data_IF_712651571299
#
_entry.id   IF_712651571299
#
_cell.length_a   1.000
_cell.length_b   1.000
_cell.length_c   1.000
_cell.angle_alpha   90.00
_cell.angle_beta   90.00
_cell.angle_gamma   90.00
#
_symmetry.space_group_name_H-M   'P 1'
#
loop_
_entity.id
_entity.type
_entity.pdbx_description
1 polymer ?
#
# COMPACT_ATOMS: atom_id res chain seq x y z
N UNK A 1 -34.31 36.58 20.33
CA UNK A 1 -33.78 35.00 21.13
C UNK A 1 -34.45 33.76 20.08
N UNK A 2 -35.87 33.86 19.65
CA UNK A 2 -36.66 32.46 19.45
C UNK A 2 -35.76 32.62 17.42
N UNK A 3 -35.26 33.27 16.89
CA UNK A 3 -34.52 33.00 15.80
C UNK A 3 -33.16 32.83 15.83
N UNK A 4 -32.78 33.34 16.70
CA UNK A 4 -31.30 32.87 16.73
C UNK A 4 -31.29 31.01 17.39
N UNK A 5 -31.89 31.09 18.27
CA UNK A 5 -32.42 29.49 18.75
C UNK A 5 -32.66 28.75 17.72
N UNK A 6 -33.73 29.32 16.87
CA UNK A 6 -33.96 28.38 15.41
C UNK A 6 -32.73 28.04 14.89
N UNK A 7 -31.83 29.18 14.24
CA UNK A 7 -31.12 28.80 13.57
C UNK A 7 -29.60 27.88 13.91
N UNK A 8 -29.32 28.00 15.55
CA UNK A 8 -29.03 27.00 16.29
C UNK A 8 -29.10 25.37 16.11
N UNK A 9 -30.48 25.36 16.37
CA UNK A 9 -30.82 24.35 15.95
C UNK A 9 -30.36 23.67 14.78
N UNK A 10 -30.47 24.55 13.47
CA UNK A 10 -30.35 24.41 12.10
C UNK A 10 -29.00 23.78 11.76
N UNK A 11 -27.97 24.55 12.72
CA UNK A 11 -26.78 24.09 12.47
C UNK A 11 -26.54 23.34 13.47
N UNK A 12 -26.50 22.87 14.70
CA UNK A 12 -26.44 21.56 15.35
C UNK A 12 -26.73 19.70 14.66
N UNK A 13 -28.28 20.31 13.56
CA UNK A 13 -28.78 19.19 12.98
C UNK A 13 -27.74 18.72 11.65
N UNK A 14 -27.22 20.04 10.62
CA UNK A 14 -26.25 20.21 9.76
C UNK A 14 -24.70 19.29 10.37
N UNK A 15 -24.33 19.94 11.76
CA UNK A 15 -22.86 18.96 12.49
C UNK A 15 -22.94 17.70 12.58
N UNK A 16 -24.52 17.46 12.60
CA UNK A 16 -24.95 15.70 13.09
C UNK A 16 -24.65 15.20 11.87
N UNK A 17 -25.30 15.68 10.61
CA UNK A 17 -25.09 15.03 9.39
C UNK A 17 -23.90 14.70 9.00
N UNK A 18 -23.32 15.71 8.89
CA UNK A 18 -21.37 16.06 9.06
C UNK A 18 -21.15 14.78 9.38
N UNK A 19 -20.82 14.67 11.10
CA UNK A 19 -20.78 13.45 11.61
C UNK A 19 -21.02 11.90 10.55
N UNK A 20 -22.17 12.15 10.82
CA UNK A 20 -22.88 10.96 10.61
C UNK A 20 -22.17 10.33 8.91
N UNK A 21 -22.41 11.83 7.74
CA UNK A 21 -21.30 11.40 6.54
C UNK A 21 -20.17 11.12 6.59
N UNK A 22 -19.23 11.58 7.50
CA UNK A 22 -17.91 11.36 7.90
C UNK A 22 -17.57 10.04 7.98
N UNK A 23 -18.26 9.36 9.10
CA UNK A 23 -18.43 7.61 9.63
C UNK A 23 -18.69 7.23 8.19
N UNK A 24 -19.79 7.48 7.60
CA UNK A 24 -20.20 6.58 6.11
C UNK A 24 -19.29 6.33 5.25
N UNK A 25 -18.35 7.82 4.67
CA UNK A 25 -16.98 7.87 4.08
C UNK A 25 -16.26 6.96 4.32
N UNK A 26 -16.12 7.01 5.60
CA UNK A 26 -14.38 6.34 5.95
C UNK A 26 -15.13 4.74 5.94
N UNK A 27 -16.08 4.19 6.17
CA UNK A 27 -16.87 3.10 6.09
C UNK A 27 -16.36 2.90 5.03
N UNK A 28 -17.22 3.43 3.91
CA UNK A 28 -17.05 2.60 2.62
C UNK A 28 -15.72 3.23 1.97
N UNK A 29 -14.71 4.00 2.53
CA UNK A 29 -13.62 4.19 2.07
C UNK A 29 -12.71 2.98 2.21
N UNK A 30 -12.69 2.36 3.60
CA UNK A 30 -11.96 0.81 3.65
C UNK A 30 -12.76 -0.18 2.89
N UNK A 31 -13.90 -0.52 2.57
CA UNK A 31 -14.55 -1.27 1.57
C UNK A 31 -13.83 -1.16 0.33
N UNK A 32 -13.60 0.17 -0.20
CA UNK A 32 -13.13 0.22 -1.84
C UNK A 32 -11.33 -0.35 -1.65
N UNK A 33 -10.70 -0.05 -0.47
CA UNK A 33 -9.67 -0.31 -0.14
C UNK A 33 -9.57 -2.05 -0.13
N UNK A 34 -10.32 -2.56 0.55
CA UNK A 34 -10.56 -4.07 1.08
C UNK A 34 -10.82 -5.04 -0.30
N UNK A 35 -11.96 -4.33 -0.82
CA UNK A 35 -12.39 -5.36 -1.77
C UNK A 35 -11.29 -5.81 -3.04
N UNK A 36 -11.40 -6.84 -3.08
CA UNK A 36 -10.34 -7.86 -4.39
C UNK A 36 -11.40 -7.50 -5.84
N UNK A 37 -12.75 -7.71 -5.29
CA UNK A 37 -13.28 -7.55 -6.75
C UNK A 37 -13.50 -6.38 -7.40
N UNK A 38 -13.05 -6.33 -8.62
CA UNK A 38 -13.71 -4.99 -9.69
C UNK A 38 -15.24 -4.44 -9.22
N UNK A 39 -15.65 -5.35 -9.31
CA UNK A 39 -17.38 -4.82 -9.87
C UNK A 39 -17.74 -4.05 -7.79
N UNK A 40 -17.29 -5.43 -7.42
CA UNK A 40 -17.53 -4.71 -5.91
C UNK A 40 -17.04 -3.26 -5.73
N UNK A 41 -15.52 -3.57 -6.09
CA UNK A 41 -14.56 -1.65 -5.69
C UNK A 41 -15.66 -0.88 -6.56
N UNK A 42 -15.49 -1.02 -7.91
CA UNK A 42 -16.53 0.26 -8.77
C UNK A 42 -17.98 0.33 -7.94
N UNK A 43 -18.88 -0.65 -7.23
CA UNK A 43 -19.99 0.24 -6.87
C UNK A 43 -19.68 0.79 -5.56
N UNK A 44 -18.41 0.46 -4.74
CA UNK A 44 -17.90 1.27 -3.68
C UNK A 44 -16.98 2.42 -3.70
N UNK A 45 -16.68 2.63 -5.22
CA UNK A 45 -16.44 3.86 -5.27
C UNK A 45 -17.74 5.10 -5.76
N UNK A 46 -18.72 4.06 -6.57
CA UNK A 46 -19.74 5.31 -6.87
C UNK A 46 -20.44 5.52 -5.34
N UNK A 47 -20.48 4.92 -4.70
CA UNK A 47 -21.01 5.54 -3.22
C UNK A 47 -20.09 6.36 -2.62
N UNK A 48 -19.26 5.92 -2.46
CA UNK A 48 -18.38 6.86 -1.82
C UNK A 48 -18.47 7.78 -2.52
N UNK A 49 -18.27 8.36 -3.88
CA UNK A 49 -18.43 9.46 -4.18
C UNK A 49 -19.98 10.59 -4.27
N UNK A 50 -20.75 9.43 -4.25
CA UNK A 50 -22.37 10.21 -3.82
C UNK A 50 -22.21 10.60 -2.42
N UNK A 51 -21.56 10.05 -1.41
CA UNK A 51 -21.77 10.27 0.07
C UNK A 51 -20.53 11.55 0.10
N UNK A 52 -18.97 11.53 -0.72
CA UNK A 52 -18.82 12.93 -0.73
C UNK A 52 -19.62 14.43 -1.14
N UNK A 53 -19.87 14.03 -2.49
CA UNK A 53 -21.33 14.97 -2.84
C UNK A 53 -22.29 15.23 -1.68
N UNK A 54 -22.80 14.34 -0.52
CA UNK A 54 -23.73 15.23 0.32
C UNK A 54 -22.68 15.97 1.21
N UNK A 55 -21.53 15.43 1.66
CA UNK A 55 -20.86 16.21 2.59
C UNK A 55 -20.27 17.94 2.04
N UNK A 56 -19.85 17.49 0.74
CA UNK A 56 -19.74 19.24 0.04
C UNK A 56 -20.71 20.04 -0.25
N UNK A 57 -22.02 19.04 -0.03
CA UNK A 57 -23.26 20.76 0.25
C UNK A 57 -23.26 21.06 1.40
N UNK A 58 -23.07 20.01 2.29
CA UNK A 58 -23.38 20.92 3.99
C UNK A 58 -21.86 21.09 5.04
N UNK A 59 -20.93 20.85 3.30
CA UNK A 59 -19.90 22.33 3.65
C UNK A 59 -20.18 23.83 3.06
N UNK A 60 -20.58 24.07 1.90
CA UNK A 60 -21.37 24.87 1.72
C UNK A 60 -22.51 25.74 2.23
N UNK A 61 -23.48 24.89 2.71
CA UNK A 61 -24.29 25.47 3.88
C UNK A 61 -23.57 25.87 5.36
N UNK A 62 -22.75 25.33 5.51
CA UNK A 62 -21.86 25.67 6.78
C UNK A 62 -20.76 26.93 6.57
N UNK A 63 -20.31 26.66 5.31
CA UNK A 63 -19.47 28.31 4.43
C UNK A 63 -20.84 29.45 4.43
N UNK A 64 -21.70 29.49 4.08
CA UNK A 64 -22.87 30.28 4.11
C UNK A 64 -23.51 30.92 5.40
N UNK A 65 -23.60 30.03 6.51
CA UNK A 65 -23.28 30.48 7.99
C UNK A 65 -22.12 31.11 8.67
N UNK A 66 -20.81 30.56 8.27
CA UNK A 66 -19.57 31.38 8.43
C UNK A 66 -19.47 32.70 8.12
N UNK A 67 -20.47 33.11 6.27
CA UNK A 67 -20.17 34.06 5.98
C UNK A 67 -21.35 35.03 6.26
N UNK A 68 -22.18 34.45 7.49
CA UNK A 68 -23.30 35.25 8.26
C UNK A 68 -23.03 36.04 9.26
N UNK A 69 -23.43 37.40 9.31
CA UNK A 69 -23.00 37.87 10.68
C UNK A 69 -23.76 37.68 11.92
N UNK A 70 -24.93 36.60 11.48
CA UNK A 70 -25.70 35.98 12.86
C UNK A 70 -25.15 35.02 13.97
N UNK A 71 -23.70 34.98 13.43
CA UNK A 71 -23.05 33.58 14.30
C UNK A 71 -22.17 34.25 14.88
N UNK A 72 -21.77 34.33 16.05
CA UNK A 72 -21.43 34.86 17.21
C UNK A 72 -19.43 33.94 17.15
N UNK A 73 -19.82 32.59 17.41
CA UNK A 73 -18.91 32.31 17.32
C UNK A 73 -18.45 31.20 16.26
N UNK A 74 -17.97 31.21 16.01
CA UNK A 74 -17.44 29.97 14.56
C UNK A 74 -16.42 29.04 14.13
N UNK A 75 -16.00 28.89 15.46
CA UNK A 75 -14.60 28.12 15.51
C UNK A 75 -15.03 27.05 15.20
N UNK A 76 -16.10 25.98 15.61
CA UNK A 76 -16.97 24.57 15.49
C UNK A 76 -17.64 24.45 13.89
N UNK A 77 -18.02 25.64 13.72
CA UNK A 77 -18.44 25.45 12.06
C UNK A 77 -16.95 25.63 10.97
N UNK A 78 -15.82 26.09 11.71
CA UNK A 78 -14.24 25.91 10.32
C UNK A 78 -14.26 24.82 11.08
N UNK A 79 -13.79 24.07 12.39
CA UNK A 79 -13.58 22.78 11.89
C UNK A 79 -14.43 21.42 11.57
N UNK A 80 -15.52 21.60 11.35
CA UNK A 80 -16.25 21.21 10.38
C UNK A 80 -16.08 21.21 8.69
N UNK A 81 -16.17 22.07 8.78
CA UNK A 81 -15.65 22.36 7.29
C UNK A 81 -14.13 22.07 6.73
N UNK A 82 -13.34 22.57 7.67
CA UNK A 82 -12.28 21.52 7.71
C UNK A 82 -12.22 20.09 7.17
N UNK A 83 -13.00 19.49 8.44
CA UNK A 83 -12.97 17.88 8.17
C UNK A 83 -13.81 17.30 7.17
N UNK A 84 -14.44 18.27 6.34
CA UNK A 84 -15.14 17.91 5.27
C UNK A 84 -14.14 17.64 4.28
N UNK A 85 -13.25 19.36 4.10
CA UNK A 85 -12.51 19.11 3.24
C UNK A 85 -11.24 18.76 3.41
N UNK A 86 -10.78 17.88 4.32
CA UNK A 86 -10.12 16.60 4.84
C UNK A 86 -10.70 15.69 3.71
N UNK A 87 -12.01 15.53 4.20
CA UNK A 87 -12.56 14.27 3.26
C UNK A 87 -12.43 14.59 1.91
N UNK A 88 -12.52 15.53 1.43
CA UNK A 88 -12.64 15.96 -0.40
C UNK A 88 -11.53 15.58 -0.50
N UNK A 89 -10.38 15.92 0.18
CA UNK A 89 -8.78 15.87 -0.07
C UNK A 89 -8.67 14.09 -0.96
N UNK A 90 -8.77 12.82 0.43
CA UNK A 90 -8.65 12.13 0.55
C UNK A 90 -9.93 10.87 -0.70
N UNK A 91 -10.66 11.63 -1.15
CA UNK A 91 -11.22 11.41 -1.82
C UNK A 91 -10.99 11.72 -3.86
N UNK A 92 -10.56 12.55 -3.56
CA UNK A 92 -9.56 12.79 -4.84
C UNK A 92 -8.34 12.05 -5.61
N UNK A 93 -7.55 11.87 -4.10
CA UNK A 93 -6.95 10.49 -4.37
C UNK A 93 -7.20 9.37 -5.12
N UNK A 94 -7.98 8.70 -4.16
CA UNK A 94 -9.06 7.76 -4.36
C UNK A 94 -9.45 7.54 -6.61
N UNK A 95 -9.86 8.74 -6.49
CA UNK A 95 -10.62 8.70 -8.23
C UNK A 95 -9.25 9.17 -9.09
N UNK A 96 -8.36 9.69 -8.42
CA UNK A 96 -7.09 9.67 -9.27
C UNK A 96 -6.90 8.45 -9.64
N UNK A 97 -6.33 7.50 -8.68
CA UNK A 97 -6.27 6.15 -8.71
C UNK A 97 -7.09 5.19 -9.48
N UNK A 98 -8.17 5.38 -9.28
CA UNK A 98 -8.78 4.71 -10.16
C UNK A 98 -9.30 4.95 -11.56
N UNK A 99 -9.21 6.43 -11.89
CA UNK A 99 -9.17 6.98 -13.54
C UNK A 99 -7.90 6.56 -14.41
N UNK A 100 -6.80 6.81 -13.24
CA UNK A 100 -5.66 6.47 -14.03
C UNK A 100 -5.45 4.57 -14.44
N UNK A 101 -5.71 4.02 -13.38
CA UNK A 101 -6.06 2.66 -13.59
C UNK A 101 -7.11 1.87 -14.57
N UNK A 102 -8.19 2.86 -14.30
CA UNK A 102 -9.38 2.96 -15.97
C UNK A 102 -8.85 2.98 -16.94
N UNK A 103 -7.94 3.82 -17.46
CA UNK A 103 -7.16 4.07 -18.78
C UNK A 103 -6.40 2.79 -18.89
N UNK A 104 -5.53 2.08 -18.09
CA UNK A 104 -4.42 1.65 -17.76
C UNK A 104 -5.49 0.02 -18.17
N UNK A 105 -6.54 -0.33 -17.69
CA UNK A 105 -7.33 -1.54 -18.13
C UNK A 105 -8.20 -1.12 -18.97
N UNK A 106 -8.74 -0.32 -19.80
CA UNK A 106 -9.17 0.13 -21.32
C UNK A 106 -8.45 -0.38 -22.12
N UNK A 107 -7.00 0.17 -21.96
CA UNK A 107 -6.04 -0.04 -22.94
C UNK A 107 -6.14 -1.94 -23.42
N UNK A 108 -6.42 -2.81 -22.53
CA UNK A 108 -6.33 -4.22 -22.84
C UNK A 108 -7.65 -4.14 -23.98
N UNK A 109 -8.92 -3.87 -24.23
CA UNK A 109 -9.85 -4.12 -24.38
C UNK A 109 -10.18 -3.22 -25.91
N UNK A 110 -8.71 -1.95 -26.27
CA UNK A 110 -9.40 -1.20 -27.61
C UNK A 110 -8.03 -1.47 -28.09
N UNK A 111 -7.91 -2.54 -28.90
CA UNK A 111 -7.02 -2.73 -29.60
C UNK A 111 -7.35 -2.74 -31.11
N UNK A 112 -7.17 -1.29 -31.26
CA UNK A 112 -6.36 -1.06 -32.47
C UNK A 112 -6.92 0.46 -32.81
N UNK A 113 -6.03 1.21 -31.99
CA UNK A 113 -4.76 2.84 -32.76
C UNK A 113 -4.43 3.42 -31.82
N UNK A 114 -3.28 2.42 -31.27
CA UNK A 114 -2.11 2.80 -30.63
C UNK A 114 -0.78 3.41 -31.56
N UNK A 115 -0.58 4.88 -31.54
CA UNK A 115 0.58 5.36 -31.92
C UNK A 115 2.25 4.26 -31.79
N UNK A 116 2.59 4.24 -32.79
CA UNK A 116 3.95 2.93 -32.93
C UNK A 116 4.94 3.52 -31.90
N UNK A 117 5.08 4.66 -31.63
CA UNK A 117 6.09 5.02 -30.93
C UNK A 117 5.73 4.94 -29.23
N UNK A 118 4.41 5.02 -28.73
CA UNK A 118 3.92 4.55 -27.68
C UNK A 118 3.91 2.64 -27.17
N UNK A 119 3.68 1.94 -28.55
CA UNK A 119 3.75 0.64 -28.34
C UNK A 119 5.20 -0.09 -27.99
N UNK A 120 6.15 0.63 -28.89
CA UNK A 120 7.46 0.42 -28.44
C UNK A 120 8.32 0.87 -27.72
N UNK A 121 7.53 1.87 -26.80
CA UNK A 121 8.02 2.40 -25.30
C UNK A 121 7.26 1.10 -24.50
N UNK A 122 5.84 0.63 -24.44
CA UNK A 122 5.42 -0.04 -23.51
C UNK A 122 6.15 -1.53 -23.95
N UNK A 123 6.61 -1.83 -24.95
CA UNK A 123 6.84 -3.31 -25.19
C UNK A 123 8.40 -3.33 -24.61
N UNK A 124 9.04 -2.02 -24.82
CA UNK A 124 10.79 -1.82 -24.22
C UNK A 124 10.73 -1.83 -22.22
N UNK A 125 9.32 -1.37 -22.05
CA UNK A 125 9.40 -1.21 -20.53
C UNK A 125 8.70 -2.82 -19.90
N UNK A 126 8.19 -3.21 -20.46
CA UNK A 126 7.63 -4.54 -20.27
C UNK A 126 8.98 -5.63 -20.76
N UNK A 127 9.82 -5.59 -21.34
CA UNK A 127 11.05 -6.34 -21.42
C UNK A 127 12.02 -5.92 -20.52
N UNK A 128 11.73 -4.43 -19.58
CA UNK A 128 12.67 -3.83 -19.18
C UNK A 128 12.38 -4.43 -17.27
N UNK A 129 11.27 -4.83 -17.15
CA UNK A 129 10.20 -5.06 -15.79
C UNK A 129 10.76 -6.86 -15.87
N UNK A 130 10.65 -7.54 -16.64
CA UNK A 130 11.11 -8.99 -16.86
C UNK A 130 12.34 -9.30 -16.97
N UNK A 131 13.45 -8.37 -17.50
CA UNK A 131 14.51 -8.14 -17.26
C UNK A 131 14.90 -8.36 -15.73
N UNK A 132 14.21 -7.53 -15.33
CA UNK A 132 14.62 -7.13 -13.79
C UNK A 132 14.62 -8.26 -12.88
N UNK A 133 13.15 -8.67 -13.20
CA UNK A 133 12.81 -9.85 -12.53
C UNK A 133 13.56 -11.23 -12.73
N UNK A 134 14.29 -11.51 -14.09
CA UNK A 134 14.79 -12.61 -13.93
C UNK A 134 16.22 -12.29 -13.56
N UNK A 135 17.06 -11.37 -12.98
CA UNK A 135 17.70 -10.88 -12.36
C UNK A 135 18.11 -11.21 -11.36
N UNK A 136 17.41 -10.40 -10.75
CA UNK A 136 16.49 -10.63 -8.91
C UNK A 136 16.58 -12.37 -8.30
N UNK A 137 15.64 -12.99 -9.55
CA UNK A 137 15.79 -14.50 -9.12
C UNK A 137 17.08 -15.18 -9.44
N UNK A 138 18.07 -14.50 -10.27
CA UNK A 138 19.48 -15.05 -10.60
C UNK A 138 20.25 -14.62 -9.04
N UNK A 139 19.44 -13.24 -8.45
CA UNK A 139 20.28 -13.19 -7.19
C UNK A 139 20.09 -14.01 -6.47
N UNK A 140 18.84 -14.09 -6.09
CA UNK A 140 17.95 -14.87 -5.09
C UNK A 140 18.94 -16.63 -4.95
N UNK A 141 19.21 -17.08 -6.16
CA UNK A 141 20.13 -18.33 -6.54
C UNK A 141 21.28 -18.45 -6.22
N UNK A 142 22.07 -17.22 -6.63
CA UNK A 142 23.33 -16.91 -5.92
C UNK A 142 23.52 -17.10 -4.83
N UNK A 143 22.75 -16.00 -3.93
CA UNK A 143 23.07 -16.16 -2.30
C UNK A 143 22.39 -17.47 -2.45
N UNK A 144 21.77 -18.51 -2.45
CA UNK A 144 21.23 -19.55 -1.67
C UNK A 144 22.76 -21.01 -2.44
N UNK A 145 23.11 -20.44 -3.50
CA UNK A 145 24.58 -20.86 -3.66
C UNK A 145 25.52 -20.73 -3.13
N UNK A 146 25.77 -19.77 -2.39
CA UNK A 146 27.11 -19.11 -1.85
C UNK A 146 26.45 -19.38 -0.23
N UNK A 147 25.59 -19.11 0.19
CA UNK A 147 24.84 -19.84 1.68
C UNK A 147 25.73 -21.40 1.29
N UNK A 148 24.92 -22.56 0.41
CA UNK A 148 25.70 -23.67 0.45
C UNK A 148 27.22 -24.07 0.39
N UNK A 149 27.54 -23.30 -0.42
CA UNK A 149 29.34 -23.75 -0.16
C UNK A 149 29.83 -22.90 0.76
N UNK A 150 29.27 -22.43 1.67
CA UNK A 150 29.83 -21.68 2.75
C UNK A 150 29.69 -22.86 3.83
N UNK A 151 28.06 -23.37 4.06
CA UNK A 151 27.94 -24.53 4.56
C UNK A 151 28.86 -25.53 4.69
N UNK A 152 29.08 -26.46 3.24
CA UNK A 152 30.26 -27.26 2.66
C UNK A 152 31.13 -26.90 2.98
N UNK A 153 31.94 -25.31 3.07
CA UNK A 153 33.24 -25.25 3.49
C UNK A 153 33.19 -25.72 5.15
N UNK A 154 32.70 -25.26 6.05
CA UNK A 154 32.25 -25.49 7.14
C UNK A 154 32.32 -26.90 7.67
N UNK A 155 31.52 -27.50 6.64
CA UNK A 155 31.60 -29.45 7.36
C UNK A 155 33.15 -29.86 7.03
N UNK A 156 33.53 -28.97 5.79
CA UNK A 156 34.91 -29.91 5.37
C UNK A 156 35.91 -29.68 6.56
N UNK A 157 35.77 -28.67 7.25
CA UNK A 157 36.68 -28.08 8.27
C UNK A 157 35.82 -28.63 9.37
N UNK A 158 34.72 -29.09 10.00
CA UNK A 158 34.72 -29.84 10.90
C UNK A 158 35.35 -31.58 10.76
N UNK A 159 35.04 -31.77 9.15
CA UNK A 159 35.92 -33.69 9.32
C UNK A 159 37.12 -33.60 9.29
N UNK A 160 38.07 -32.46 8.66
CA UNK A 160 39.32 -32.49 9.03
C UNK A 160 39.81 -32.65 10.02
N UNK A 161 39.12 -31.78 11.01
CA UNK A 161 39.47 -31.96 12.75
C UNK A 161 39.19 -32.93 12.90
N UNK A 162 38.22 -33.32 12.80
CA UNK A 162 38.10 -34.94 12.81
C UNK A 162 38.48 -36.06 12.80
N UNK A 163 39.44 -36.21 11.41
CA UNK A 163 39.99 -36.68 11.23
C UNK A 163 41.92 -36.68 11.69
N UNK A 164 42.11 -35.33 12.16
CA UNK A 164 43.19 -35.28 12.78
C UNK A 164 43.02 -35.53 14.48
N UNK A 165 42.53 -35.61 14.97
CA UNK A 165 42.00 -35.54 16.24
C UNK A 165 42.07 -37.64 16.24
N UNK A 166 41.68 -38.38 15.57
CA UNK A 166 41.37 -39.56 15.78
C UNK A 166 42.78 -39.90 15.25
N UNK A 167 43.66 -39.43 14.33
CA UNK A 167 45.16 -40.07 14.10
C UNK A 167 46.08 -39.73 15.73
N UNK A 168 45.41 -38.69 16.27
CA UNK A 168 46.57 -38.28 16.98
C UNK A 168 46.26 -39.18 18.38
N UNK A 169 45.01 -39.59 18.49
CA UNK A 169 44.98 -40.40 19.99
C UNK A 169 44.84 -41.93 19.61
N UNK A 170 45.14 -42.99 18.60
CA UNK A 170 45.54 -44.08 18.12
C UNK A 170 46.90 -44.37 18.91
N UNK A 171 46.80 -45.27 20.49
CA UNK A 171 48.25 -45.77 20.58
C UNK A 171 47.80 -47.18 20.37
N UNK A 172 48.57 -47.49 19.19
CA UNK A 172 48.77 -49.06 18.53
C UNK A 172 49.75 -48.94 17.76
N UNK A 173 50.85 -48.93 18.16
CA UNK A 173 52.05 -50.64 17.84
C UNK A 173 53.71 -49.84 18.79
N UNK A 174 53.87 -51.51 19.08
CA UNK A 174 54.87 -50.82 19.90
C UNK A 174 56.51 -51.58 19.43
N UNK A 175 57.22 -49.88 19.82
CA UNK A 175 58.31 -49.92 19.45
C UNK A 175 59.68 -50.93 20.18
N UNK A 176 59.26 -52.01 19.53
CA UNK A 176 60.93 -53.14 19.59
C UNK A 176 62.08 -52.38 18.95
N UNK A 177 62.95 -52.37 19.41
CA UNK A 177 64.66 -51.92 19.47
C UNK A 177 64.90 -53.20 18.72
N UNK A 178 65.68 -52.81 17.53
CA UNK A 178 66.56 -54.13 16.81
C UNK A 178 68.27 -53.02 17.53
N UNK A 179 68.85 -53.83 18.38
CA UNK A 179 69.81 -53.37 18.78
C UNK A 179 71.31 -54.33 17.96
N UNK A 180 71.88 -53.55 16.79
CA UNK A 180 72.53 -54.16 15.75
C UNK A 180 73.70 -55.66 16.67
N UNK A 181 74.40 -56.08 15.61
CA UNK A 181 75.86 -56.92 15.79
C UNK A 181 76.48 -55.84 14.48
#
# INVERSE_FOLDING_TARGET
MAATRKLQGEIDRCLKKVTEGVETFEDIWQKVHNATNSNQKEKYEADLKKEIKKLQRLRDQIKSWIASGEIKDKSTLLDYRKLIETQMERFKVVERETKTKAYSKEGLGAAQKLDPAQKERDETACWLTTSIDALNLQLDQFECEIELLMAGKKKRLDKDKQDHYTVNNNPSEPHYLLKAK
#
